data_IF_003631688749
#
_entry.id   IF_003631688749
#
_cell.length_a   1.000
_cell.length_b   1.000
_cell.length_c   1.000
_cell.angle_alpha   90.00
_cell.angle_beta   90.00
_cell.angle_gamma   90.00
#
_symmetry.space_group_name_H-M   'P 1'
#
loop_
_entity.id
_entity.type
_entity.pdbx_description
1 polymer ?
#
# COMPACT_ATOMS: atom_id res chain seq x y z
N UNK A 1 -16.98 1.70 15.64
CA UNK A 1 -15.00 1.27 15.52
C UNK A 1 -15.35 -0.44 16.26
N UNK A 2 -15.49 -0.56 17.89
CA UNK A 2 -15.82 -1.70 18.14
C UNK A 2 -16.35 -3.12 17.67
N UNK A 3 -18.16 -2.46 17.10
CA UNK A 3 -18.71 -3.98 15.97
C UNK A 3 -18.08 -3.54 14.95
N UNK A 4 -17.54 -2.82 14.27
CA UNK A 4 -16.53 -3.56 13.06
C UNK A 4 -15.43 -4.10 13.22
N UNK A 5 -14.98 -3.83 14.73
CA UNK A 5 -13.64 -4.65 14.96
C UNK A 5 -14.41 -5.97 14.87
N UNK A 6 -15.48 -6.26 16.07
CA UNK A 6 -16.03 -7.69 15.90
C UNK A 6 -16.55 -8.72 14.63
N UNK A 7 -16.56 -7.45 13.32
CA UNK A 7 -16.92 -8.12 12.63
C UNK A 7 -15.96 -8.58 11.64
N UNK A 8 -14.57 -8.26 11.56
CA UNK A 8 -13.21 -8.25 11.36
C UNK A 8 -13.22 -9.69 11.91
N UNK A 9 -13.01 -10.23 13.53
CA UNK A 9 -13.35 -10.15 14.19
C UNK A 9 -13.27 -11.75 13.93
N UNK A 10 -15.21 -11.56 13.52
CA UNK A 10 -15.46 -13.03 13.70
C UNK A 10 -15.25 -13.76 11.52
N UNK A 11 -14.45 -13.01 10.75
CA UNK A 11 -13.76 -13.18 9.47
C UNK A 11 -13.11 -14.43 9.99
N UNK A 12 -12.18 -13.82 10.75
CA UNK A 12 -10.45 -14.36 11.43
C UNK A 12 -10.77 -15.40 12.59
N UNK A 13 -11.42 -16.66 12.16
CA UNK A 13 -12.09 -17.72 12.78
C UNK A 13 -10.65 -18.35 13.23
N UNK A 14 -9.86 -18.76 12.77
CA UNK A 14 -8.41 -19.40 12.90
C UNK A 14 -7.97 -19.08 14.11
N UNK A 15 -7.83 -17.43 14.38
CA UNK A 15 -6.98 -17.16 15.48
C UNK A 15 -7.97 -17.34 16.86
N UNK A 16 -9.44 -17.05 16.71
CA UNK A 16 -10.33 -18.15 17.45
C UNK A 16 -10.42 -18.88 18.29
N UNK A 17 -9.92 -19.84 17.06
CA UNK A 17 -9.86 -21.52 17.30
C UNK A 17 -8.46 -21.76 18.21
N UNK A 18 -7.14 -21.41 17.72
CA UNK A 18 -6.14 -20.57 18.60
C UNK A 18 -6.10 -20.27 19.74
N UNK A 19 -6.90 -19.23 19.89
CA UNK A 19 -7.36 -19.24 21.74
C UNK A 19 -8.19 -20.11 22.13
N UNK A 20 -9.25 -20.72 21.70
CA UNK A 20 -10.17 -21.86 22.11
C UNK A 20 -9.34 -23.26 22.86
N UNK A 21 -7.81 -23.14 22.12
CA UNK A 21 -7.70 -24.90 22.45
C UNK A 21 -6.84 -24.93 23.83
N UNK A 22 -6.63 -23.31 24.23
CA UNK A 22 -5.92 -23.20 25.80
C UNK A 22 -6.97 -23.86 26.60
N UNK A 23 -8.26 -23.28 26.38
CA UNK A 23 -9.74 -23.56 27.41
C UNK A 23 -10.08 -24.94 27.41
N UNK A 24 -9.67 -25.33 25.89
CA UNK A 24 -10.31 -26.87 25.85
C UNK A 24 -9.11 -27.66 26.44
N UNK A 25 -8.04 -27.37 26.67
CA UNK A 25 -6.93 -28.33 26.94
C UNK A 25 -7.61 -28.04 28.51
N UNK A 26 -7.15 -26.79 29.66
CA UNK A 26 -7.84 -26.63 30.52
C UNK A 26 -8.89 -27.66 31.39
N UNK A 27 -9.83 -27.59 30.19
CA UNK A 27 -11.08 -28.28 30.64
C UNK A 27 -10.74 -30.54 31.06
N UNK A 28 -9.68 -30.36 29.94
CA UNK A 28 -9.51 -32.14 30.06
C UNK A 28 -8.08 -32.22 31.14
N UNK A 29 -7.60 -31.01 31.62
CA UNK A 29 -6.89 -31.36 32.96
C UNK A 29 -7.10 -32.37 34.24
N UNK A 30 -6.33 -33.61 34.18
CA UNK A 30 -6.54 -34.02 35.51
C UNK A 30 -5.54 -33.91 36.28
N UNK A 31 -6.44 -33.54 37.47
CA UNK A 31 -5.97 -32.80 38.81
C UNK A 31 -5.37 -34.39 39.56
N UNK A 32 -5.78 -35.22 39.58
CA UNK A 32 -5.60 -36.37 40.12
C UNK A 32 -4.95 -36.15 41.15
N UNK A 33 -3.65 -36.42 42.24
CA UNK A 33 -3.43 -36.55 43.63
C UNK A 33 -2.85 -35.09 43.80
N UNK A 34 -3.05 -34.47 43.70
CA UNK A 34 -2.51 -33.00 43.57
C UNK A 34 -3.01 -32.43 45.01
N UNK A 35 -3.87 -33.39 46.12
CA UNK A 35 -4.19 -32.82 47.18
C UNK A 35 -3.06 -33.23 47.92
N UNK A 36 -2.57 -34.37 48.08
CA UNK A 36 -1.30 -34.49 49.07
C UNK A 36 -0.83 -33.38 49.62
N UNK A 37 -0.32 -33.28 50.86
CA UNK A 37 0.58 -32.43 51.92
C UNK A 37 1.52 -31.94 51.13
N UNK A 38 2.79 -33.09 50.67
CA UNK A 38 3.59 -32.60 50.20
C UNK A 38 3.90 -32.42 48.95
N UNK A 39 2.71 -32.63 48.12
CA UNK A 39 2.91 -32.83 46.62
C UNK A 39 2.10 -31.13 46.33
N UNK A 40 1.13 -30.98 47.55
CA UNK A 40 0.91 -29.42 47.39
C UNK A 40 1.79 -28.41 47.59
N UNK A 41 2.34 -28.49 48.44
CA UNK A 41 3.64 -26.90 49.26
C UNK A 41 4.50 -27.15 47.91
N UNK A 42 5.17 -28.38 47.06
CA UNK A 42 5.73 -28.56 45.97
C UNK A 42 4.92 -27.52 44.84
N UNK A 43 3.89 -27.69 44.32
CA UNK A 43 3.28 -27.08 43.56
C UNK A 43 2.89 -25.71 43.93
N UNK A 44 2.91 -25.57 45.04
CA UNK A 44 2.44 -23.97 45.76
C UNK A 44 3.87 -23.08 45.41
N UNK A 45 4.62 -23.92 45.65
CA UNK A 45 6.05 -23.16 45.72
C UNK A 45 6.55 -22.93 43.61
N UNK A 46 6.23 -24.21 43.36
CA UNK A 46 6.20 -24.03 41.48
C UNK A 46 5.31 -22.93 40.92
N UNK A 47 4.69 -22.81 41.93
CA UNK A 47 3.18 -21.54 41.48
C UNK A 47 4.10 -20.30 42.13
N UNK A 48 4.69 -19.69 42.58
CA UNK A 48 5.02 -18.42 43.39
C UNK A 48 6.37 -18.33 42.45
N UNK A 49 7.19 -19.38 42.20
CA UNK A 49 8.27 -19.01 41.35
C UNK A 49 7.91 -18.81 39.19
N UNK A 50 6.51 -19.63 39.16
CA UNK A 50 6.45 -19.30 38.10
C UNK A 50 5.49 -17.52 38.03
N UNK A 51 5.27 -17.58 38.61
CA UNK A 51 4.79 -15.81 39.30
C UNK A 51 5.59 -15.16 39.06
N UNK A 52 6.37 -14.82 39.52
CA UNK A 52 7.71 -14.32 39.96
C UNK A 52 8.53 -14.23 38.22
N UNK A 53 8.75 -15.30 37.40
CA UNK A 53 9.25 -15.45 36.22
C UNK A 53 8.16 -14.86 35.38
N UNK A 54 6.84 -15.37 35.56
CA UNK A 54 6.03 -14.30 34.54
C UNK A 54 6.00 -13.37 34.58
N UNK A 55 6.15 -11.99 35.97
CA UNK A 55 5.57 -10.72 36.17
C UNK A 55 7.29 -10.05 35.38
N UNK A 56 8.47 -11.04 35.28
CA UNK A 56 9.32 -10.51 34.70
C UNK A 56 9.34 -10.59 32.95
N UNK A 57 9.11 -11.94 32.40
CA UNK A 57 8.42 -11.62 31.18
C UNK A 57 7.42 -10.92 30.97
N UNK A 58 6.55 -10.88 31.33
CA UNK A 58 5.30 -9.99 30.95
C UNK A 58 5.79 -8.56 30.89
N UNK A 59 6.43 -8.12 31.63
CA UNK A 59 6.84 -6.39 31.91
C UNK A 59 7.40 -6.20 30.60
N UNK A 60 8.57 -7.06 29.96
CA UNK A 60 9.25 -7.30 28.83
C UNK A 60 8.35 -7.24 27.86
N UNK A 61 7.17 -8.21 27.80
CA UNK A 61 6.58 -8.45 26.71
C UNK A 61 5.15 -7.00 26.59
N UNK A 62 5.01 -6.47 27.46
CA UNK A 62 3.62 -5.57 27.34
C UNK A 62 4.73 -3.93 26.77
N UNK A 63 6.05 -3.99 27.60
CA UNK A 63 7.09 -3.45 26.65
C UNK A 63 7.16 -3.04 25.13
N UNK A 64 7.61 -4.58 24.79
CA UNK A 64 7.45 -5.21 23.31
C UNK A 64 6.54 -4.81 22.68
N UNK A 65 5.16 -5.04 23.06
CA UNK A 65 4.11 -4.99 22.46
C UNK A 65 3.77 -3.02 22.42
N UNK A 66 4.13 -2.52 23.49
CA UNK A 66 3.71 -1.22 23.48
C UNK A 66 4.90 -0.60 22.42
N UNK A 67 5.78 -0.56 22.07
CA UNK A 67 6.86 -0.80 21.06
C UNK A 67 6.81 -0.62 19.58
N UNK A 68 5.77 -2.20 19.54
CA UNK A 68 5.71 -2.75 18.32
C UNK A 68 4.49 -1.55 17.86
N UNK A 69 3.23 -1.30 18.76
CA UNK A 69 1.67 -0.72 18.24
C UNK A 69 2.42 0.83 18.02
N UNK A 70 3.59 1.41 18.96
CA UNK A 70 3.65 2.88 18.84
C UNK A 70 4.76 2.92 17.21
N UNK A 71 5.67 1.89 17.22
CA UNK A 71 6.33 1.65 15.68
C UNK A 71 5.56 1.93 14.33
N UNK A 72 4.72 0.83 14.51
CA UNK A 72 3.55 0.86 13.37
C UNK A 72 2.43 1.68 13.15
N UNK A 73 2.32 2.46 14.29
CA UNK A 73 1.20 3.47 14.11
C UNK A 73 1.99 4.31 13.96
N UNK A 74 3.01 4.89 13.90
CA UNK A 74 3.98 5.89 13.32
C UNK A 74 4.48 5.43 11.51
N UNK A 75 4.52 4.33 11.28
CA UNK A 75 4.36 3.65 10.10
C UNK A 75 3.23 4.12 9.16
N UNK A 76 2.11 3.68 9.95
CA UNK A 76 1.17 3.98 9.60
C UNK A 76 0.35 4.94 9.36
N UNK A 77 0.73 6.05 10.12
CA UNK A 77 0.15 7.88 10.42
C UNK A 77 1.35 8.06 8.70
N UNK A 78 2.67 7.66 8.65
CA UNK A 78 3.31 8.63 7.98
C UNK A 78 2.86 8.10 6.40
N UNK A 79 2.69 6.88 5.70
CA UNK A 79 2.40 6.22 5.09
C UNK A 79 1.03 6.79 4.46
N UNK A 80 -0.17 7.03 5.48
CA UNK A 80 -1.27 7.99 5.04
C UNK A 80 -1.14 9.28 5.00
N UNK A 81 -0.01 10.10 5.52
CA UNK A 81 0.30 11.43 5.13
C UNK A 81 0.53 11.22 3.94
N UNK A 82 1.80 10.58 3.36
CA UNK A 82 2.03 9.90 1.90
C UNK A 82 1.16 10.19 1.08
N UNK A 83 0.47 8.74 1.38
CA UNK A 83 -0.95 8.69 0.10
C UNK A 83 -1.75 10.11 -0.05
N UNK A 84 -2.13 10.80 0.99
CA UNK A 84 -2.84 12.20 0.94
C UNK A 84 -2.08 13.28 0.00
N UNK A 85 -0.87 12.95 0.18
CA UNK A 85 0.22 13.98 -0.59
C UNK A 85 0.55 13.55 -2.13
N UNK A 86 0.15 12.19 -1.89
CA UNK A 86 0.54 11.32 -3.96
C UNK A 86 -1.16 11.88 -4.49
N UNK A 87 -2.29 11.75 -3.42
CA UNK A 87 -3.40 12.31 -4.27
C UNK A 87 -3.63 13.51 -4.73
N UNK A 88 -2.54 14.55 -3.87
CA UNK A 88 -2.78 16.12 -4.33
C UNK A 88 -1.33 16.42 -3.90
N UNK A 89 -0.70 16.70 -4.94
CA UNK A 89 0.70 17.03 -4.52
C UNK A 89 1.40 18.38 -4.60
N UNK A 90 0.48 19.30 -4.73
CA UNK A 90 0.18 20.80 -4.27
C UNK A 90 1.68 21.09 -4.19
N UNK A 91 2.26 20.30 -2.84
CA UNK A 91 3.75 21.31 -2.65
C UNK A 91 5.06 20.44 -2.59
N UNK A 92 4.93 19.02 -4.25
CA UNK A 92 5.88 18.25 -3.98
C UNK A 92 6.16 18.82 -5.73
N UNK A 93 7.84 18.57 -5.36
CA UNK A 93 8.73 18.78 -7.15
C UNK A 93 8.45 17.18 -6.99
N UNK A 94 8.64 16.93 -8.63
CA UNK A 94 9.02 15.87 -9.15
C UNK A 94 9.85 14.51 -7.99
N UNK A 95 11.15 15.13 -8.33
CA UNK A 95 11.79 13.88 -7.39
C UNK A 95 10.95 14.24 -5.49
N UNK A 96 10.22 14.87 -4.87
CA UNK A 96 9.67 14.54 -4.00
C UNK A 96 8.64 13.68 -3.79
N UNK A 97 7.71 13.76 -4.76
CA UNK A 97 6.98 12.84 -5.59
C UNK A 97 7.36 11.48 -5.30
N UNK A 98 8.40 11.38 -6.09
CA UNK A 98 9.08 9.98 -6.50
C UNK A 98 9.56 9.31 -5.02
N UNK A 99 10.47 10.09 -4.39
CA UNK A 99 10.48 9.69 -2.85
C UNK A 99 8.95 9.50 -1.85
N UNK A 100 8.32 10.45 -2.22
CA UNK A 100 6.79 9.95 -1.28
C UNK A 100 6.57 8.74 -1.78
N UNK A 101 6.56 8.50 -3.20
CA UNK A 101 6.07 7.07 -3.22
C UNK A 101 6.63 5.85 -2.84
N UNK A 102 8.15 5.85 -2.95
CA UNK A 102 8.93 5.03 -2.39
C UNK A 102 8.96 4.75 -0.47
N UNK A 103 8.85 5.80 -0.38
CA UNK A 103 8.40 5.81 1.19
C UNK A 103 7.51 5.33 1.63
N UNK A 104 6.20 5.66 0.86
CA UNK A 104 4.67 5.26 1.29
C UNK A 104 4.78 3.31 0.84
N UNK A 105 5.79 2.59 0.12
CA UNK A 105 6.15 1.87 -0.12
C UNK A 105 6.92 0.91 1.58
N UNK A 106 8.12 1.35 1.99
CA UNK A 106 8.84 1.34 2.39
C UNK A 106 7.94 1.41 3.77
N UNK A 107 7.18 1.71 3.99
CA UNK A 107 6.67 2.17 5.36
C UNK A 107 5.02 1.06 5.52
N UNK A 108 4.82 0.40 3.96
CA UNK A 108 3.63 -0.58 4.37
C UNK A 108 4.31 -1.89 3.81
N UNK A 109 5.71 -1.70 3.99
CA UNK A 109 6.29 -3.15 3.33
C UNK A 109 6.28 -3.72 5.00
N UNK A 110 5.76 -5.09 4.35
CA UNK A 110 5.90 -5.99 5.80
C UNK A 110 7.15 -6.00 6.32
N UNK A 111 6.93 -5.71 7.46
CA UNK A 111 8.50 -5.53 8.25
C UNK A 111 8.40 -7.23 8.98
N UNK A 112 9.81 -8.21 8.47
CA UNK A 112 9.90 -9.30 9.21
C UNK A 112 10.20 -9.40 10.63
N UNK A 113 10.56 -8.34 11.29
CA UNK A 113 10.77 -8.35 12.42
C UNK A 113 9.82 -8.18 13.11
N UNK A 114 8.89 -7.12 13.20
CA UNK A 114 7.99 -6.98 13.63
C UNK A 114 6.95 -8.22 13.79
N UNK A 115 6.84 -8.72 12.58
CA UNK A 115 6.31 -10.16 12.48
C UNK A 115 6.51 -11.50 13.11
N UNK A 116 7.70 -11.51 13.59
CA UNK A 116 8.42 -12.28 14.46
C UNK A 116 8.17 -11.83 15.82
N UNK A 117 8.08 -10.73 16.79
CA UNK A 117 7.71 -10.18 17.47
C UNK A 117 6.13 -10.30 18.04
N UNK A 118 5.29 -10.58 16.73
CA UNK A 118 3.50 -10.84 16.72
C UNK A 118 3.22 -11.95 17.07
N UNK A 119 4.08 -13.20 16.55
CA UNK A 119 4.24 -14.14 16.72
C UNK A 119 4.90 -15.20 17.87
N UNK A 120 5.82 -14.35 18.48
CA UNK A 120 6.25 -14.21 20.37
C UNK A 120 5.17 -13.93 20.78
N UNK A 121 4.59 -12.88 20.50
CA UNK A 121 3.62 -12.67 21.74
C UNK A 121 2.43 -13.38 21.91
N UNK A 122 1.54 -13.67 20.31
CA UNK A 122 0.97 -15.05 20.57
C UNK A 122 1.56 -16.19 21.56
N UNK A 123 2.37 -16.61 21.02
CA UNK A 123 2.85 -18.21 22.39
C UNK A 123 2.82 -17.41 23.71
N UNK A 124 3.57 -16.54 23.71
CA UNK A 124 3.41 -16.11 25.30
C UNK A 124 2.17 -15.92 26.16
N UNK A 125 1.22 -15.53 25.04
CA UNK A 125 -0.49 -15.45 25.48
C UNK A 125 -0.87 -16.54 25.67
N UNK A 126 -0.81 -17.54 24.50
CA UNK A 126 -0.89 -19.16 24.57
C UNK A 126 -0.59 -19.70 25.83
N UNK A 127 0.53 -19.50 26.41
CA UNK A 127 1.09 -20.28 27.17
C UNK A 127 0.46 -19.67 28.81
N UNK A 128 0.32 -18.51 28.67
CA UNK A 128 0.14 -17.58 30.38
C UNK A 128 -1.34 -18.09 29.98
N UNK A 129 -2.57 -18.15 29.55
CA UNK A 129 -3.99 -18.65 29.72
C UNK A 129 -3.70 -19.69 30.25
N UNK A 130 -2.69 -20.69 29.51
CA UNK A 130 -2.48 -22.37 30.38
C UNK A 130 -2.07 -22.22 31.29
N UNK A 131 -1.50 -21.68 31.92
CA UNK A 131 -0.30 -21.31 33.28
C UNK A 131 -1.08 -21.14 34.20
N UNK A 132 -1.73 -19.95 34.06
CA UNK A 132 -2.74 -19.22 34.49
C UNK A 132 -4.09 -20.24 34.88
N UNK A 133 -4.32 -20.84 33.89
CA UNK A 133 -5.83 -21.12 34.01
C UNK A 133 -5.35 -22.77 34.99
N UNK A 134 -4.51 -23.14 34.76
CA UNK A 134 -4.21 -24.48 35.42
C UNK A 134 -3.75 -24.26 37.27
N UNK A 135 -2.96 -23.05 37.35
CA UNK A 135 -2.89 -22.63 38.64
C UNK A 135 -4.23 -22.29 39.08
N UNK A 136 -5.31 -21.70 38.07
CA UNK A 136 -6.82 -21.45 39.03
C UNK A 136 -7.55 -22.69 39.36
N UNK A 137 -7.04 -23.58 38.45
CA UNK A 137 -7.84 -24.75 38.71
C UNK A 137 -7.23 -25.49 39.65
N UNK A 138 -5.78 -25.50 39.94
CA UNK A 138 -5.17 -26.22 41.19
C UNK A 138 -5.80 -25.46 42.55
N UNK A 139 -5.92 -23.94 42.69
CA UNK A 139 -5.46 -23.83 44.09
C UNK A 139 -7.14 -23.79 44.84
N UNK A 140 -8.59 -23.68 43.26
CA UNK A 140 -9.97 -23.51 43.60
C UNK A 140 -10.43 -25.30 44.48
N UNK A 141 -9.50 -25.91 43.63
CA UNK A 141 -10.58 -27.23 43.98
C UNK A 141 -11.85 -27.44 43.26
N UNK A 142 -11.95 -28.56 42.52
CA UNK A 142 -13.25 -28.74 41.78
C UNK A 142 -14.47 -28.80 42.04
N UNK A 143 -15.10 -27.81 43.14
CA UNK A 143 -16.59 -28.44 43.60
C UNK A 143 -17.13 -27.05 42.83
N UNK A 144 -18.01 -26.78 41.86
CA UNK A 144 -19.27 -26.06 41.29
C UNK A 144 -20.67 -26.15 41.93
N UNK A 145 -20.53 -26.91 42.74
CA UNK A 145 -21.83 -27.05 43.71
C UNK A 145 -21.71 -27.07 44.59
N UNK A 146 -21.17 -26.09 45.50
CA UNK A 146 -21.20 -25.46 46.71
C UNK A 146 -22.13 -24.52 46.58
N UNK A 147 -23.66 -24.60 47.21
CA UNK A 147 -24.51 -23.05 46.91
C UNK A 147 -23.50 -21.62 47.44
N UNK A 148 -24.24 -20.97 46.98
CA UNK A 148 -23.94 -19.23 46.79
C UNK A 148 -23.74 -19.34 48.67
N UNK A 149 -22.84 -19.35 49.44
CA UNK A 149 -22.16 -19.33 50.58
C UNK A 149 -21.44 -17.54 50.68
N UNK A 150 -21.95 -16.42 50.96
CA UNK A 150 -21.17 -15.47 51.33
C UNK A 150 -20.25 -15.12 52.20
N UNK A 151 -19.29 -16.37 52.03
CA UNK A 151 -18.11 -16.23 52.56
C UNK A 151 -16.67 -15.81 52.05
N UNK A 152 -15.84 -15.33 53.22
CA UNK A 152 -14.38 -14.62 52.00
C UNK A 152 -13.64 -15.32 51.25
N UNK A 153 -13.82 -16.81 51.85
CA UNK A 153 -13.07 -17.75 50.69
C UNK A 153 -14.13 -18.03 49.17
N UNK A 154 -15.47 -17.96 49.55
CA UNK A 154 -16.27 -18.00 48.29
C UNK A 154 -15.79 -16.60 47.16
N UNK A 155 -15.62 -15.24 48.20
CA UNK A 155 -15.75 -13.99 47.58
C UNK A 155 -14.19 -14.10 46.81
N UNK A 156 -12.96 -14.78 47.43
CA UNK A 156 -11.78 -14.88 46.53
C UNK A 156 -11.82 -15.68 45.70
N UNK A 157 -12.48 -17.11 45.70
CA UNK A 157 -12.52 -18.06 44.66
C UNK A 157 -13.53 -17.26 43.16
N UNK A 158 -14.38 -17.07 43.88
CA UNK A 158 -14.90 -15.83 42.58
C UNK A 158 -14.55 -14.68 42.02
N UNK A 159 -14.08 -14.12 42.60
CA UNK A 159 -13.23 -12.96 42.37
C UNK A 159 -11.56 -13.25 41.48
N UNK A 160 -11.05 -14.23 41.84
CA UNK A 160 -9.58 -14.61 41.13
C UNK A 160 -9.98 -15.29 39.64
N UNK A 161 -11.41 -16.35 39.37
CA UNK A 161 -12.06 -16.49 38.36
C UNK A 161 -12.45 -15.40 37.20
N UNK A 162 -12.80 -14.14 37.90
CA UNK A 162 -13.50 -12.97 37.22
C UNK A 162 -12.47 -12.17 36.79
N UNK A 163 -10.90 -12.28 37.59
CA UNK A 163 -9.76 -11.62 37.46
C UNK A 163 -9.01 -12.48 36.53
N UNK A 164 -9.37 -13.39 36.15
CA UNK A 164 -8.91 -14.44 35.30
C UNK A 164 -9.23 -14.10 33.91
N UNK A 165 -10.78 -14.39 33.87
CA UNK A 165 -11.33 -13.51 32.56
C UNK A 165 -10.96 -12.16 31.90
N UNK A 166 -10.92 -11.47 33.20
CA UNK A 166 -10.41 -10.14 32.25
C UNK A 166 -9.38 -10.29 31.97
N UNK A 167 -8.15 -10.82 32.55
CA UNK A 167 -6.48 -10.67 31.85
C UNK A 167 -6.42 -11.75 30.61
N UNK A 168 -7.66 -12.72 30.22
CA UNK A 168 -7.47 -13.30 29.41
C UNK A 168 -7.69 -12.57 28.07
N UNK A 169 -9.17 -11.48 28.66
CA UNK A 169 -9.73 -11.03 27.36
C UNK A 169 -8.81 -9.74 26.86
N UNK A 170 -8.29 -8.90 27.85
CA UNK A 170 -7.27 -8.27 27.79
C UNK A 170 -5.72 -8.75 26.80
N UNK A 171 -5.11 -9.80 27.27
CA UNK A 171 -4.75 -10.39 26.45
C UNK A 171 -5.01 -10.56 24.79
N UNK A 172 -6.42 -11.37 24.56
CA UNK A 172 -7.14 -11.52 23.21
C UNK A 172 -7.23 -9.62 22.58
N UNK A 173 -7.70 -8.82 22.95
CA UNK A 173 -7.63 -7.83 22.81
C UNK A 173 -6.53 -7.22 22.22
N UNK A 174 -5.53 -7.10 23.30
CA UNK A 174 -4.02 -6.56 22.57
C UNK A 174 -3.39 -7.84 20.82
N UNK A 175 -3.70 -9.03 21.50
CA UNK A 175 -3.13 -9.47 20.06
C UNK A 175 -4.50 -9.22 18.94
N UNK A 176 -5.31 -8.98 18.79
CA UNK A 176 -6.71 -8.35 17.95
C UNK A 176 -6.00 -6.62 17.24
N UNK A 177 -5.41 -6.20 18.15
CA UNK A 177 -5.25 -4.61 18.19
C UNK A 177 -3.86 -4.64 16.93
N UNK A 178 -2.65 -5.49 17.68
CA UNK A 178 -1.64 -5.55 16.84
C UNK A 178 -1.49 -6.49 15.48
N UNK A 179 -2.38 -7.13 15.14
CA UNK A 179 -3.42 -7.89 13.97
C UNK A 179 -3.67 -6.65 12.91
N UNK A 180 -4.49 -5.92 13.80
CA UNK A 180 -5.16 -4.85 12.89
C UNK A 180 -4.52 -4.09 12.13
N UNK A 181 -3.37 -3.79 13.15
CA UNK A 181 -2.22 -2.71 12.94
C UNK A 181 -1.42 -3.23 12.03
N UNK A 182 -0.45 -4.40 11.89
CA UNK A 182 -0.09 -5.17 10.95
C UNK A 182 -1.17 -5.39 9.05
N UNK A 183 -2.32 -5.41 9.48
CA UNK A 183 -3.31 -5.36 8.01
C UNK A 183 -3.56 -3.89 7.19
N UNK A 184 -2.35 -3.08 7.76
CA UNK A 184 -2.57 -1.75 6.91
C UNK A 184 -3.62 -0.98 7.20
N UNK A 185 -4.48 -0.69 9.04
CA UNK A 185 -5.36 0.17 8.79
C UNK A 185 -5.46 1.48 8.85
N UNK A 186 -6.03 2.18 7.50
CA UNK A 186 -5.70 3.69 7.82
C UNK A 186 -5.82 4.54 8.97
N UNK A 187 -4.76 4.92 9.72
CA UNK A 187 -5.32 5.82 10.79
C UNK A 187 -5.76 7.07 10.73
N UNK A 188 -5.75 7.17 9.49
CA UNK A 188 -5.76 8.79 9.29
C UNK A 188 -7.36 8.98 8.09
N UNK A 189 -8.03 7.62 7.95
CA UNK A 189 -8.73 7.74 6.93
C UNK A 189 -9.53 6.43 7.37
N UNK A 190 -10.68 6.45 5.79
CA UNK A 190 -11.41 5.28 6.48
C UNK A 190 -11.35 4.21 5.89
N UNK A 191 -10.75 2.87 6.31
CA UNK A 191 -10.70 1.85 5.35
C UNK A 191 -9.30 0.91 5.79
N UNK A 192 -8.82 0.68 4.60
CA UNK A 192 -7.20 0.45 4.81
C UNK A 192 -6.17 0.63 3.64
N UNK A 193 -4.80 1.31 3.98
CA UNK A 193 -3.87 1.41 3.24
C UNK A 193 -3.86 0.79 2.06
N UNK A 194 -4.19 1.18 0.84
CA UNK A 194 -3.95 0.28 -0.47
C UNK A 194 -2.13 -0.04 -0.93
N UNK A 195 -2.18 -0.72 -1.76
CA UNK A 195 -0.99 -1.69 -1.89
C UNK A 195 -0.38 -0.26 -2.97
N UNK A 196 1.35 -0.46 -3.18
CA UNK A 196 1.61 0.51 -3.66
C UNK A 196 1.31 0.42 -5.13
N UNK A 197 1.23 -0.64 -5.76
CA UNK A 197 1.08 -1.19 -6.97
C UNK A 197 -0.77 -0.20 -7.39
N UNK A 198 -1.77 -0.61 -6.34
CA UNK A 198 -2.98 0.37 -6.60
C UNK A 198 -2.45 1.84 -6.86
N UNK A 199 -1.57 2.29 -5.97
CA UNK A 199 -1.32 3.59 -5.74
C UNK A 199 -0.54 4.33 -7.36
N UNK A 200 0.11 3.37 -7.77
CA UNK A 200 1.00 4.00 -8.93
C UNK A 200 -0.22 3.66 -10.24
N UNK A 201 -1.55 3.32 -9.77
CA UNK A 201 -2.99 2.75 -11.03
C UNK A 201 -2.84 4.32 -10.96
N UNK A 202 -3.29 4.57 -12.60
CA UNK A 202 -4.19 5.75 -13.03
C UNK A 202 -5.68 5.51 -12.50
N UNK A 203 -6.06 4.23 -12.65
CA UNK A 203 -7.80 4.22 -12.92
C UNK A 203 -7.88 4.52 -11.14
N UNK A 204 -7.01 3.98 -10.02
CA UNK A 204 -7.18 4.29 -8.79
C UNK A 204 -7.21 5.72 -8.32
N UNK A 205 -5.96 6.25 -8.84
CA UNK A 205 -5.93 7.38 -8.70
C UNK A 205 -7.54 8.38 -9.32
N UNK A 206 -8.05 8.61 -10.20
CA UNK A 206 -9.20 9.09 -10.44
C UNK A 206 -10.36 8.76 -9.67
N UNK A 207 -10.32 6.97 -9.60
CA UNK A 207 -11.69 6.37 -8.89
C UNK A 207 -11.66 7.63 -7.28
N UNK A 208 -10.43 7.47 -6.56
CA UNK A 208 -10.28 8.00 -4.96
C UNK A 208 -10.14 9.42 -5.70
N UNK A 209 -10.40 10.08 -6.56
CA UNK A 209 -10.50 11.87 -6.66
C UNK A 209 -9.38 12.18 -6.42
N UNK A 210 -7.92 11.63 -7.13
CA UNK A 210 -6.77 12.38 -7.02
C UNK A 210 -7.05 13.75 -8.39
N UNK A 211 -5.97 14.70 -7.87
CA UNK A 211 -5.90 15.79 -8.79
C UNK A 211 -4.85 14.94 -10.05
N UNK A 212 -5.52 14.42 -10.77
CA UNK A 212 -4.61 14.04 -12.02
C UNK A 212 -4.03 14.94 -12.65
N UNK A 213 -4.75 16.13 -13.04
CA UNK A 213 -3.81 17.58 -13.45
C UNK A 213 -2.75 18.32 -12.83
N UNK A 214 -2.95 18.01 -11.41
CA UNK A 214 -1.59 18.26 -10.99
C UNK A 214 -0.46 17.13 -10.63
N UNK A 215 -1.12 15.60 -10.43
CA UNK A 215 -0.47 14.65 -10.60
C UNK A 215 0.97 14.56 -12.04
N UNK A 216 0.54 14.99 -12.97
CA UNK A 216 0.47 14.47 -14.57
C UNK A 216 1.21 15.83 -14.90
N UNK A 217 1.27 16.60 -13.92
CA UNK A 217 1.97 17.83 -14.24
C UNK A 217 3.08 18.05 -13.51
N UNK A 218 3.50 17.33 -12.50
CA UNK A 218 4.67 16.73 -11.78
C UNK A 218 5.54 15.44 -12.45
N UNK A 219 4.70 14.41 -12.92
CA UNK A 219 4.97 13.48 -14.06
C UNK A 219 4.06 13.58 -15.10
N UNK A 220 4.93 14.60 -15.73
CA UNK A 220 4.42 14.70 -17.43
C UNK A 220 5.77 13.49 -17.97
N UNK A 221 5.07 12.85 -19.53
CA UNK A 221 5.60 12.16 -20.56
C UNK A 221 6.35 13.39 -21.07
N UNK A 222 7.74 13.26 -22.13
CA UNK A 222 8.41 13.52 -22.71
C UNK A 222 8.50 12.57 -23.81
N UNK A 223 8.44 12.98 -25.30
CA UNK A 223 9.09 13.03 -26.40
C UNK A 223 10.07 13.51 -26.19
N UNK A 224 11.39 12.52 -26.89
CA UNK A 224 12.45 13.34 -27.21
C UNK A 224 13.14 12.53 -28.38
N UNK A 225 13.61 13.56 -29.25
CA UNK A 225 14.16 13.74 -30.41
C UNK A 225 15.54 13.62 -30.58
N UNK A 226 15.94 12.61 -31.39
CA UNK A 226 17.47 12.39 -31.03
C UNK A 226 17.96 12.09 -33.13
N UNK A 227 18.98 12.67 -33.46
CA UNK A 227 20.00 12.61 -34.36
C UNK A 227 20.91 11.74 -34.65
N UNK A 228 20.79 10.56 -34.76
CA UNK A 228 22.03 9.38 -33.95
C UNK A 228 22.94 9.94 -35.20
N UNK A 229 24.42 10.37 -35.20
CA UNK A 229 25.91 10.74 -35.43
C UNK A 229 26.18 9.26 -36.08
N UNK A 230 26.34 8.06 -34.94
CA UNK A 230 26.96 7.12 -35.17
C UNK A 230 26.66 5.95 -36.52
N UNK A 231 25.07 5.98 -37.10
CA UNK A 231 24.68 5.60 -38.88
C UNK A 231 25.20 6.07 -39.46
N UNK A 232 25.71 5.27 -40.79
CA UNK A 232 25.99 5.68 -41.86
C UNK A 232 24.93 6.13 -43.05
N UNK A 233 23.86 6.17 -42.71
CA UNK A 233 22.53 6.71 -42.82
C UNK A 233 21.96 7.73 -41.74
N UNK A 234 21.66 8.91 -41.99
CA UNK A 234 20.77 9.53 -40.81
C UNK A 234 19.46 8.88 -40.21
N UNK A 235 19.77 7.92 -39.43
CA UNK A 235 19.00 7.54 -38.58
C UNK A 235 18.09 8.66 -37.21
N UNK A 236 17.31 8.88 -37.57
CA UNK A 236 16.05 9.77 -36.46
C UNK A 236 15.57 8.72 -35.24
N UNK A 237 16.15 9.03 -33.90
CA UNK A 237 15.15 8.68 -32.96
C UNK A 237 14.25 9.05 -32.45
N UNK A 238 13.23 8.61 -32.06
CA UNK A 238 11.91 9.01 -31.17
C UNK A 238 11.42 8.17 -30.06
N UNK A 239 11.65 8.61 -29.04
CA UNK A 239 11.89 7.78 -27.43
C UNK A 239 11.11 8.83 -26.35
N UNK A 240 10.30 7.68 -26.11
CA UNK A 240 8.97 8.17 -25.28
C UNK A 240 9.57 7.95 -23.78
N UNK A 241 9.59 9.12 -22.97
CA UNK A 241 9.95 9.29 -21.30
C UNK A 241 9.14 9.43 -20.71
N UNK A 242 8.72 8.14 -19.02
CA UNK A 242 7.51 9.09 -18.14
C UNK A 242 8.82 8.63 -16.62
N UNK A 243 9.03 10.07 -16.31
CA UNK A 243 9.64 10.50 -15.13
C UNK A 243 9.55 9.16 -14.15
N UNK A 244 8.06 8.76 -13.92
CA UNK A 244 7.77 7.82 -12.57
C UNK A 244 7.14 7.44 -13.56
N UNK A 245 7.26 5.63 -13.62
CA UNK A 245 6.45 4.67 -13.82
C UNK A 245 4.71 4.69 -13.30
N UNK A 246 3.86 4.45 -14.21
CA UNK A 246 2.14 4.01 -13.57
C UNK A 246 1.63 3.45 -14.66
N UNK A 247 0.65 2.55 -13.89
CA UNK A 247 0.04 1.74 -14.57
C UNK A 247 -1.38 1.86 -15.17
N UNK A 248 -1.91 1.04 -16.04
CA UNK A 248 -3.22 2.16 -16.70
C UNK A 248 -3.18 3.51 -17.24
N UNK A 249 -1.62 3.56 -17.61
CA UNK A 249 -1.73 4.70 -18.49
C UNK A 249 -2.13 5.12 -19.85
N UNK A 250 -2.90 5.73 -20.41
CA UNK A 250 -3.70 5.86 -21.44
C UNK A 250 -3.20 7.82 -22.14
N UNK A 251 -2.84 7.68 -22.89
CA UNK A 251 -2.11 8.81 -23.87
C UNK A 251 -2.32 9.13 -25.21
N UNK A 252 -2.29 10.31 -25.53
CA UNK A 252 -2.35 10.32 -27.36
C UNK A 252 -1.67 12.00 -27.18
N UNK A 253 -0.86 12.01 -27.36
CA UNK A 253 0.27 13.02 -27.84
C UNK A 253 0.19 13.77 -29.19
N UNK A 254 -0.37 15.02 -30.27
CA UNK A 254 -0.45 15.31 -31.40
C UNK A 254 1.06 16.80 -31.17
N UNK A 255 1.72 16.91 -32.38
CA UNK A 255 2.54 17.85 -32.49
C UNK A 255 1.94 18.36 -33.75
N UNK A 256 2.12 19.77 -33.78
CA UNK A 256 1.38 21.09 -34.78
C UNK A 256 2.49 21.78 -35.07
N UNK A 257 2.35 22.40 -36.47
CA UNK A 257 3.71 23.68 -36.77
C UNK A 257 2.37 24.68 -36.22
N UNK A 258 3.27 25.79 -35.12
CA UNK A 258 2.66 26.93 -34.43
C UNK A 258 1.67 27.47 -35.72
N UNK A 259 2.48 28.29 -37.01
CA UNK A 259 1.52 28.52 -37.56
C UNK A 259 0.36 28.22 -38.52
N UNK A 260 0.61 27.02 -39.66
CA UNK A 260 -1.02 26.55 -39.89
C UNK A 260 -1.42 25.82 -38.85
N UNK A 261 -1.47 25.43 -37.56
CA UNK A 261 -1.54 24.17 -36.82
C UNK A 261 -1.40 23.17 -37.75
N UNK A 262 -1.05 22.99 -38.91
CA UNK A 262 -0.85 21.41 -39.64
C UNK A 262 -0.35 20.09 -37.92
N UNK A 263 -1.05 19.19 -38.45
CA UNK A 263 -0.63 18.02 -37.87
C UNK A 263 0.64 18.06 -38.27
N UNK A 264 1.35 17.36 -37.42
CA UNK A 264 2.90 16.99 -37.98
C UNK A 264 3.29 15.49 -37.68
N UNK A 265 3.00 15.23 -35.77
CA UNK A 265 2.84 13.83 -35.58
C UNK A 265 2.13 13.48 -34.81
N UNK A 266 1.44 12.42 -34.73
CA UNK A 266 0.71 11.52 -33.66
C UNK A 266 1.25 10.69 -32.93
N UNK A 267 1.53 10.44 -31.57
CA UNK A 267 2.12 9.59 -30.55
C UNK A 267 0.90 9.01 -29.80
N UNK A 268 0.54 7.81 -29.55
CA UNK A 268 -0.50 7.76 -28.81
C UNK A 268 -0.29 6.19 -28.11
N UNK A 269 -0.57 5.92 -26.98
CA UNK A 269 -0.43 4.57 -26.44
C UNK A 269 -1.53 4.04 -25.27
N UNK A 270 -0.58 3.08 -24.77
CA UNK A 270 -1.46 2.40 -23.47
C UNK A 270 -0.44 1.59 -22.28
N UNK A 271 0.36 2.26 -21.08
CA UNK A 271 0.85 1.09 -20.20
C UNK A 271 0.02 0.38 -19.42
N UNK A 272 -0.33 -0.91 -19.94
CA UNK A 272 -0.77 -2.14 -18.98
C UNK A 272 -0.41 -2.36 -18.24
N UNK A 273 1.19 -2.59 -17.68
CA UNK A 273 2.02 -3.28 -16.90
C UNK A 273 1.82 -2.79 -15.99
N UNK A 274 1.29 -3.95 -14.59
CA UNK A 274 0.73 -3.34 -13.31
C UNK A 274 2.62 -3.82 -12.81
N UNK A 275 2.64 -2.28 -11.74
CA UNK A 275 4.33 -2.48 -11.66
C UNK A 275 4.41 -3.08 -10.53
N UNK A 276 5.51 -3.91 -10.59
CA UNK A 276 5.93 -4.70 -9.19
C UNK A 276 6.78 -3.89 -8.06
N UNK A 277 6.54 -4.14 -7.28
CA UNK A 277 6.99 -3.52 -5.93
C UNK A 277 8.43 -3.01 -6.08
N UNK A 278 9.18 -3.84 -6.82
CA UNK A 278 11.12 -3.32 -6.82
C UNK A 278 11.02 -2.28 -7.83
N UNK A 279 9.87 -1.93 -8.87
CA UNK A 279 9.95 -1.06 -10.23
C UNK A 279 9.33 0.53 -9.47
N UNK A 280 9.00 0.87 -8.44
CA UNK A 280 7.66 1.76 -7.89
C UNK A 280 9.08 3.42 -7.71
N UNK A 281 9.06 3.89 -8.55
CA UNK A 281 9.65 5.35 -8.87
C UNK A 281 11.02 4.72 -9.75
N UNK A 282 10.58 3.64 -10.52
CA UNK A 282 11.53 3.42 -11.72
C UNK A 282 11.36 4.79 -12.80
N UNK A 283 11.76 4.97 -13.44
CA UNK A 283 11.19 5.69 -15.37
C UNK A 283 11.67 4.54 -15.95
N UNK A 284 10.58 5.04 -16.84
CA UNK A 284 10.17 4.21 -18.05
C UNK A 284 10.31 4.76 -19.42
N UNK A 285 10.91 4.41 -20.07
CA UNK A 285 11.84 4.72 -21.36
C UNK A 285 11.83 3.69 -22.36
N UNK A 286 10.94 4.16 -23.47
CA UNK A 286 10.79 3.10 -24.53
C UNK A 286 11.17 4.04 -26.30
N UNK A 287 11.82 3.87 -26.71
CA UNK A 287 12.68 3.97 -28.06
C UNK A 287 10.78 3.61 -29.06
N UNK A 288 10.44 4.88 -29.78
CA UNK A 288 8.95 4.61 -30.52
C UNK A 288 9.30 4.17 -31.51
N UNK A 289 10.26 4.75 -32.32
CA UNK A 289 10.65 4.99 -33.60
C UNK A 289 12.68 5.17 -33.56
N UNK A 290 12.80 4.34 -34.13
CA UNK A 290 14.63 4.58 -34.96
C UNK A 290 14.77 4.58 -35.89
N UNK A 291 13.71 4.74 -37.02
CA UNK A 291 13.20 5.28 -38.26
C UNK A 291 12.69 6.50 -38.69
N UNK A 292 12.45 7.74 -37.87
CA UNK A 292 11.95 8.33 -38.04
C UNK A 292 12.31 9.42 -39.49
N UNK A 293 11.29 9.61 -40.25
CA UNK A 293 11.38 10.66 -41.54
C UNK A 293 12.07 11.91 -41.45
N UNK A 294 12.96 11.72 -42.24
CA UNK A 294 14.08 13.05 -41.81
C UNK A 294 13.26 14.53 -42.16
N UNK A 295 11.88 14.60 -43.44
CA UNK A 295 11.18 15.70 -43.21
C UNK A 295 10.64 16.19 -41.93
N UNK A 296 10.21 14.85 -41.60
CA UNK A 296 9.44 15.35 -40.38
C UNK A 296 10.51 15.90 -38.92
N UNK A 297 11.74 15.27 -38.58
CA UNK A 297 12.57 15.61 -37.66
C UNK A 297 12.61 16.96 -38.13
N UNK A 298 13.14 17.84 -39.65
CA UNK A 298 13.60 18.78 -39.70
C UNK A 298 12.53 20.08 -39.42
N UNK A 299 11.25 19.25 -39.95
CA UNK A 299 10.36 20.27 -39.50
C UNK A 299 9.97 20.42 -38.09
N UNK A 300 10.02 19.65 -37.23
CA UNK A 300 9.81 19.57 -35.89
C UNK A 300 11.26 20.63 -35.21
N UNK A 301 12.25 20.54 -35.89
CA UNK A 301 13.55 20.92 -35.33
C UNK A 301 13.97 22.60 -35.98
N UNK A 302 13.28 22.91 -37.11
CA UNK A 302 13.52 24.01 -37.83
C UNK A 302 12.27 24.85 -37.22
N UNK A 303 11.11 24.86 -37.46
CA UNK A 303 9.92 25.42 -37.05
C UNK A 303 9.49 25.74 -35.87
N UNK A 304 8.40 26.58 -35.67
CA UNK A 304 7.95 26.92 -34.07
C UNK A 304 6.82 25.62 -34.49
N UNK A 305 6.59 24.82 -32.74
CA UNK A 305 6.01 23.66 -32.89
C UNK A 305 5.61 23.37 -31.37
N UNK A 306 4.25 23.13 -31.25
CA UNK A 306 3.80 22.87 -30.05
C UNK A 306 2.79 21.49 -29.95
N UNK A 307 2.94 20.82 -29.07
CA UNK A 307 2.07 19.98 -28.81
C UNK A 307 0.94 19.93 -28.24
N UNK A 308 -0.04 18.90 -27.55
CA UNK A 308 -1.38 18.73 -27.23
C UNK A 308 -1.03 17.30 -26.79
N UNK A 309 -1.37 17.19 -25.11
CA UNK A 309 -0.95 16.10 -24.04
C UNK A 309 -2.33 15.61 -23.80
N UNK A 310 -3.26 14.25 -24.08
CA UNK A 310 -4.29 14.17 -23.83
C UNK A 310 -4.24 12.89 -22.85
N UNK A 311 -4.73 13.06 -21.43
CA UNK A 311 -4.29 11.54 -20.54
C UNK A 311 -5.64 11.38 -20.63
N UNK A 312 -6.13 9.79 -21.24
CA UNK A 312 -7.34 9.17 -20.71
C UNK A 312 -7.47 8.03 -19.72
N UNK A 313 -8.90 8.24 -19.05
CA UNK A 313 -9.36 7.18 -18.48
C UNK A 313 -9.96 5.83 -18.82
N UNK A 314 -10.47 4.72 -18.39
CA UNK A 314 -10.41 3.53 -18.73
C UNK A 314 -11.74 3.60 -19.52
N UNK A 315 -12.74 4.10 -19.27
CA UNK A 315 -13.99 4.72 -20.15
C UNK A 315 -13.76 5.53 -21.03
N UNK A 316 -12.48 6.16 -21.66
CA UNK A 316 -12.16 6.93 -22.55
C UNK A 316 -12.70 8.26 -22.80
N UNK A 317 -12.30 8.70 -21.11
CA UNK A 317 -12.49 10.16 -21.20
C UNK A 317 -11.37 11.02 -20.81
N UNK A 318 -10.92 11.91 -21.50
CA UNK A 318 -10.04 12.71 -20.93
C UNK A 318 -10.07 13.55 -19.46
N UNK A 319 -8.91 12.59 -18.74
CA UNK A 319 -8.87 13.10 -17.59
C UNK A 319 -7.86 14.48 -17.64
N UNK A 320 -7.01 14.47 -17.90
CA UNK A 320 -5.82 15.83 -18.05
C UNK A 320 -5.32 15.58 -19.74
N UNK A 321 -5.26 17.22 -19.60
CA UNK A 321 -4.73 17.93 -21.16
C UNK A 321 -3.97 19.03 -20.58
N UNK A 322 -2.91 19.10 -21.64
CA UNK A 322 -1.68 19.80 -21.58
C UNK A 322 -0.76 20.45 -22.84
N UNK A 323 -0.88 21.70 -23.05
CA UNK A 323 -0.09 22.20 -23.73
C UNK A 323 1.80 21.97 -23.69
N UNK A 324 1.98 21.27 -24.63
CA UNK A 324 3.89 21.04 -24.40
C UNK A 324 4.63 22.26 -25.60
N UNK A 325 5.44 22.43 -25.24
CA UNK A 325 6.20 23.02 -25.92
C UNK A 325 7.88 22.89 -26.36
N UNK A 326 8.14 22.89 -27.18
CA UNK A 326 9.67 22.41 -27.91
C UNK A 326 10.91 22.83 -26.74
N UNK A 327 11.70 22.03 -26.55
CA UNK A 327 12.78 22.64 -25.55
C UNK A 327 14.04 21.88 -27.07
N UNK A 328 15.16 22.70 -26.90
CA UNK A 328 16.51 22.33 -27.75
C UNK A 328 17.61 22.02 -26.85
N UNK A 329 18.23 20.91 -26.73
CA UNK A 329 18.82 20.36 -25.79
C UNK A 329 20.15 20.83 -26.68
N UNK A 330 20.31 20.56 -27.35
CA UNK A 330 21.62 20.75 -28.58
C UNK A 330 21.10 20.51 -30.02
N UNK A 331 22.07 20.98 -30.92
CA UNK A 331 21.29 20.29 -32.39
C UNK A 331 21.33 19.44 -32.68
N UNK A 332 21.56 17.87 -31.85
CA UNK A 332 21.72 16.83 -32.32
C UNK A 332 19.97 16.20 -31.38
N UNK A 333 19.32 17.23 -30.52
CA UNK A 333 18.46 16.82 -29.51
C UNK A 333 17.24 17.65 -29.29
N UNK A 334 16.32 17.47 -29.33
CA UNK A 334 14.95 18.36 -28.44
C UNK A 334 14.23 17.49 -27.98
N UNK A 335 12.95 18.24 -27.04
CA UNK A 335 12.26 17.22 -26.49
C UNK A 335 10.83 18.22 -26.41
N UNK A 336 9.96 17.53 -26.24
CA UNK A 336 8.47 18.45 -25.73
C UNK A 336 8.44 18.24 -24.13
N UNK A 337 8.73 19.28 -23.50
CA UNK A 337 8.06 19.66 -22.00
C UNK A 337 6.69 19.74 -22.15
N UNK A 338 6.34 19.56 -20.88
CA UNK A 338 4.69 20.66 -20.24
C UNK A 338 5.47 21.91 -20.19
N UNK A 339 4.25 22.85 -21.05
CA UNK A 339 4.35 24.19 -20.61
C UNK A 339 2.51 24.97 -19.84
N UNK A 340 1.40 24.53 -20.27
CA UNK A 340 0.69 25.01 -19.62
C UNK A 340 -0.63 23.72 -19.63
N UNK A 341 -1.07 23.49 -18.41
CA UNK A 341 -2.49 23.33 -17.86
C UNK A 341 -3.77 23.49 -18.65
N UNK A 342 -4.75 22.45 -19.48
CA UNK A 342 -5.57 23.22 -20.51
C UNK A 342 -6.57 22.65 -19.37
N UNK A 343 -7.25 23.70 -18.63
CA UNK A 343 -8.32 23.70 -17.95
C UNK A 343 -9.80 23.73 -19.07
N UNK A 344 -10.30 22.49 -19.26
CA UNK A 344 -11.24 22.35 -20.36
C UNK A 344 -12.68 21.79 -19.66
N UNK A 345 -13.67 22.11 -19.65
CA UNK A 345 -15.19 21.30 -18.92
C UNK A 345 -14.74 20.11 -19.94
N UNK A 346 -14.28 18.98 -19.09
CA UNK A 346 -14.09 17.91 -19.78
C UNK A 346 -15.37 17.24 -19.70
N UNK A 347 -16.32 17.79 -20.14
CA UNK A 347 -18.21 17.51 -20.16
C UNK A 347 -17.86 16.16 -21.39
N UNK A 348 -17.75 14.87 -20.58
CA UNK A 348 -19.01 13.72 -21.01
C UNK A 348 -18.97 13.90 -22.39
N UNK A 349 -18.44 13.54 -23.14
CA UNK A 349 -18.46 13.73 -24.52
C UNK A 349 -16.72 13.30 -24.71
N UNK A 350 -17.06 11.71 -25.60
CA UNK A 350 -15.93 11.05 -26.04
C UNK A 350 -15.06 11.59 -27.09
N UNK A 351 -13.81 12.16 -26.71
CA UNK A 351 -12.64 13.30 -27.59
C UNK A 351 -12.44 11.81 -28.57
N UNK A 352 -12.57 12.72 -30.12
CA UNK A 352 -12.31 11.46 -31.25
C UNK A 352 -11.42 11.13 -31.00
N UNK A 353 -10.23 11.24 -30.54
CA UNK A 353 -8.89 10.87 -30.55
C UNK A 353 -8.70 9.07 -29.36
N UNK A 354 -9.67 9.16 -29.11
CA UNK A 354 -9.80 7.67 -28.13
C UNK A 354 -9.74 6.58 -28.74
N UNK A 355 -10.31 6.82 -30.13
CA UNK A 355 -10.09 5.64 -31.27
C UNK A 355 -8.66 5.48 -31.95
N UNK A 356 -8.15 6.25 -31.77
CA UNK A 356 -6.32 5.94 -32.04
C UNK A 356 -6.39 4.47 -30.51
N UNK A 357 -6.53 5.27 -29.64
CA UNK A 357 -6.15 4.21 -28.68
C UNK A 357 -6.65 2.58 -28.44
N UNK A 358 -8.14 3.10 -29.23
CA UNK A 358 -8.78 1.59 -29.23
C UNK A 358 -8.33 0.70 -30.27
N UNK A 359 -7.96 1.12 -31.54
CA UNK A 359 -6.99 0.73 -32.59
C UNK A 359 -5.68 -0.15 -31.73
N UNK A 360 -5.12 -0.18 -30.55
CA UNK A 360 -3.69 -0.74 -30.45
C UNK A 360 -4.61 -1.54 -29.48
N UNK A 361 -5.87 -2.47 -28.89
CA UNK A 361 -6.07 -3.09 -28.16
C UNK A 361 -6.04 -5.12 -28.39
N UNK A 362 -4.73 -4.97 -29.02
CA UNK A 362 -4.11 -6.37 -29.82
C UNK A 362 -3.14 -6.55 -29.52
N UNK A 363 -2.27 -5.48 -28.89
CA UNK A 363 -0.73 -5.80 -28.50
C UNK A 363 -0.52 -5.93 -26.70
N UNK A 364 -0.11 -7.24 -26.30
CA UNK A 364 0.05 -7.02 -25.33
C UNK A 364 2.08 -6.24 -24.34
N UNK A 365 0.96 -5.19 -24.12
CA UNK A 365 2.14 -4.78 -22.77
C UNK A 365 4.05 -4.14 -23.21
N UNK A 366 3.63 -3.16 -24.42
CA UNK A 366 4.50 -2.41 -24.53
C UNK A 366 3.96 -1.04 -25.66
N UNK A 367 4.44 -0.19 -25.37
CA UNK A 367 4.02 1.38 -26.35
C UNK A 367 4.77 1.50 -26.92
N UNK A 368 4.96 2.11 -28.58
CA UNK A 368 3.86 3.34 -29.38
C UNK A 368 4.22 3.30 -30.59
N UNK A 369 2.36 2.77 -30.82
CA UNK A 369 2.66 3.05 -32.48
C UNK A 369 2.45 4.60 -32.71
N UNK A 370 2.74 4.89 -33.77
CA UNK A 370 2.98 6.33 -34.28
C UNK A 370 2.27 6.52 -35.93
N UNK A 371 0.95 7.16 -35.63
CA UNK A 371 0.11 7.74 -37.04
C UNK A 371 1.08 9.57 -37.50
N UNK A 372 1.50 9.62 -38.94
CA UNK A 372 1.52 10.62 -39.43
C UNK A 372 -0.03 11.06 -39.94
N UNK A 373 -0.08 12.21 -39.21
CA UNK A 373 -1.33 12.92 -39.77
C UNK A 373 -0.44 13.55 -41.11
N UNK A 374 -1.21 13.63 -42.50
CA UNK A 374 0.04 14.19 -43.44
C UNK A 374 -1.66 15.37 -44.15
#
# INVERSE_FOLDING_TARGET
>A
MLLKALVILFKEWKLWIFFLIPFALLFFLDLGNAYNIKVYNDYKDLTNLLSWLFTGIMSLVSFSALFIAFTFENKLVTASKSLKRILKPYSLNREDLRNTLINYENNLSEDKFLSVLYYVYLIITFFSILVWGTTLKFYRGFDYAEGFSLSIGTFLKVGSVAFFAIVCLALMLISIALKLIRMNKDPLGNGYLPQIDEVCNVAYLIDNKADIMEFFSLNFPTLEFYKNPASKTFEHEVTFNLPIKVSNFQFVIKLYQSEDRKGILTCFGNLVNQINKAEVGETYTCIVTNKLKEEIYNTLNEKDCYGILKIYNEEKNVVAKYILKKRIESEFNFYFEMDKKLLTNLSGNKDRDYALIESMQHHEGKVVDYQLEI
#
